data_IF_759509396146
#
_entry.id   IF_759509396146
#
_cell.length_a   1.000
_cell.length_b   1.000
_cell.length_c   1.000
_cell.angle_alpha   90.00
_cell.angle_beta   90.00
_cell.angle_gamma   90.00
#
_symmetry.space_group_name_H-M   'P 1'
#
loop_
_entity.id
_entity.type
_entity.pdbx_description
1 polymer ?
#
# COMPACT_ATOMS: atom_id res chain seq x y z
N UNK A 1 47.34 24.50 -8.33
CA UNK A 1 45.99 23.93 -7.92
C UNK A 1 44.37 24.48 -7.57
N UNK A 2 44.00 23.63 -9.00
CA UNK A 2 43.02 23.57 -9.55
C UNK A 2 41.44 23.59 -8.22
N UNK A 3 40.89 24.93 -7.96
CA UNK A 3 39.69 24.77 -7.27
C UNK A 3 38.96 23.90 -7.59
N UNK A 4 38.72 22.10 -7.26
CA UNK A 4 37.85 21.50 -7.76
C UNK A 4 36.23 22.47 -7.44
N UNK A 5 35.33 22.81 -8.68
CA UNK A 5 34.39 23.09 -8.32
C UNK A 5 33.17 21.99 -7.73
N UNK A 6 32.36 22.97 -7.45
CA UNK A 6 31.23 22.19 -6.46
C UNK A 6 30.39 21.36 -7.46
N UNK A 7 30.85 20.00 -7.68
CA UNK A 7 28.92 19.90 -8.54
C UNK A 7 27.89 20.53 -7.88
N UNK A 8 26.97 20.82 -8.66
CA UNK A 8 25.86 21.41 -8.40
C UNK A 8 24.29 20.95 -9.30
N UNK A 9 23.24 20.02 -9.09
CA UNK A 9 22.43 19.53 -10.05
C UNK A 9 21.06 20.47 -9.22
N UNK A 10 20.53 21.13 -10.76
CA UNK A 10 19.28 21.93 -10.59
C UNK A 10 18.22 21.30 -10.55
N UNK A 11 17.07 21.10 -10.23
CA UNK A 11 15.74 20.71 -9.89
C UNK A 11 14.68 20.97 -9.72
N UNK A 12 13.55 22.03 -10.94
CA UNK A 12 12.84 22.64 -10.71
C UNK A 12 11.19 21.35 -10.53
N UNK A 13 10.59 22.36 -9.91
CA UNK A 13 9.16 21.39 -9.45
C UNK A 13 8.00 22.05 -9.20
N UNK A 14 7.04 22.35 -9.75
CA UNK A 14 5.81 23.02 -9.81
C UNK A 14 4.83 22.73 -8.92
N UNK A 15 4.21 23.58 -8.21
CA UNK A 15 3.40 22.83 -6.89
C UNK A 15 1.95 23.74 -7.35
N UNK A 16 0.70 23.33 -7.00
CA UNK A 16 -0.16 23.62 -7.29
C UNK A 16 -0.31 24.76 -6.17
N UNK A 17 -1.45 26.18 -6.37
CA UNK A 17 -1.30 26.71 -4.97
C UNK A 17 -1.78 26.61 -4.23
N UNK A 18 -2.53 25.74 -3.91
CA UNK A 18 -2.76 24.79 -2.39
C UNK A 18 -2.18 24.37 -1.56
N UNK A 19 -1.13 23.45 -2.44
CA UNK A 19 -0.03 23.12 -1.60
C UNK A 19 1.01 24.16 -1.66
N UNK A 20 1.93 25.04 -2.62
CA UNK A 20 2.38 26.27 -2.19
C UNK A 20 2.33 26.55 -1.08
N UNK A 21 0.69 27.62 -1.09
CA UNK A 21 0.26 28.08 0.58
C UNK A 21 0.71 27.24 1.83
N UNK A 22 0.13 25.74 1.73
CA UNK A 22 0.80 24.82 2.97
C UNK A 22 2.17 25.24 3.32
N UNK A 23 3.42 25.00 2.23
CA UNK A 23 4.44 24.55 2.04
C UNK A 23 5.30 26.55 2.72
N UNK A 24 4.45 27.19 2.64
CA UNK A 24 4.71 28.89 2.93
C UNK A 24 4.40 28.83 4.33
N UNK A 25 3.42 28.46 4.74
CA UNK A 25 2.60 28.38 6.24
C UNK A 25 3.67 27.32 7.10
N UNK A 26 4.13 26.40 6.28
CA UNK A 26 5.33 25.42 7.19
C UNK A 26 6.61 25.63 7.35
N UNK A 27 7.08 26.41 6.05
CA UNK A 27 8.30 27.68 5.96
C UNK A 27 8.74 28.37 7.10
N UNK A 28 7.56 29.56 7.19
CA UNK A 28 6.99 30.61 8.50
C UNK A 28 7.38 29.70 9.95
N UNK A 29 6.31 29.07 9.69
CA UNK A 29 6.18 27.81 11.38
C UNK A 29 7.79 27.46 11.67
N UNK A 30 8.60 27.40 10.39
CA UNK A 30 9.93 26.70 10.93
C UNK A 30 10.96 27.99 11.18
N UNK A 31 10.45 28.90 10.65
CA UNK A 31 11.36 30.37 10.87
C UNK A 31 12.56 30.59 9.20
N UNK A 32 12.23 29.90 8.54
CA UNK A 32 13.49 29.18 7.39
C UNK A 32 12.23 29.62 6.14
N UNK A 33 13.18 29.89 4.84
CA UNK A 33 12.58 30.45 3.53
C UNK A 33 12.24 28.95 2.97
N UNK A 34 11.23 29.27 2.32
CA UNK A 34 10.27 27.74 0.70
C UNK A 34 11.17 26.37 0.66
N UNK A 35 12.40 27.45 -0.13
CA UNK A 35 13.60 26.35 -0.53
C UNK A 35 14.36 25.64 0.85
N UNK A 36 14.46 26.34 1.39
CA UNK A 36 15.73 25.97 2.69
C UNK A 36 15.08 24.65 3.49
N UNK A 37 13.59 24.80 3.35
CA UNK A 37 12.72 24.20 4.10
C UNK A 37 12.36 22.87 3.83
N UNK A 38 12.29 23.04 1.96
CA UNK A 38 11.57 22.08 1.13
C UNK A 38 13.47 20.97 0.93
N UNK A 39 14.18 21.76 1.00
CA UNK A 39 15.63 20.88 1.08
C UNK A 39 15.74 19.79 2.08
N UNK A 40 15.61 20.62 3.23
CA UNK A 40 15.66 19.55 4.70
C UNK A 40 14.58 18.62 5.00
N UNK A 41 13.03 18.85 4.43
CA UNK A 41 12.01 18.33 4.56
C UNK A 41 12.65 16.76 3.46
N UNK A 42 12.97 17.42 2.14
CA UNK A 42 13.65 16.33 1.24
C UNK A 42 14.55 15.34 1.59
N UNK A 43 15.77 16.18 1.87
CA UNK A 43 17.05 15.01 2.73
C UNK A 43 16.64 14.46 3.85
N UNK A 44 15.81 15.04 4.79
CA UNK A 44 15.76 14.09 5.67
C UNK A 44 14.53 13.39 5.31
N UNK A 45 13.22 12.96 4.58
CA UNK A 45 12.44 11.99 4.52
C UNK A 45 12.97 10.76 4.58
N UNK A 46 12.23 10.16 5.29
CA UNK A 46 12.59 8.42 5.15
C UNK A 46 11.26 7.66 4.49
N UNK A 47 11.24 7.76 3.21
CA UNK A 47 9.88 7.05 2.78
C UNK A 47 10.13 5.82 3.14
N UNK A 48 8.72 5.25 3.48
CA UNK A 48 8.73 3.74 3.89
C UNK A 48 7.79 3.17 2.68
N UNK A 49 8.29 2.21 1.96
CA UNK A 49 7.76 1.74 0.65
C UNK A 49 7.40 0.48 0.96
N UNK A 50 5.69 -0.35 0.99
CA UNK A 50 5.49 -1.11 1.49
C UNK A 50 4.97 -1.91 -0.03
N UNK A 51 5.70 -2.93 -0.16
CA UNK A 51 5.51 -3.61 -0.75
C UNK A 51 4.08 -4.66 -0.76
N UNK A 52 3.20 -3.82 -1.41
CA UNK A 52 1.67 -4.51 -1.29
C UNK A 52 1.19 -5.63 -2.47
N UNK A 53 2.48 -6.47 -3.09
CA UNK A 53 2.43 -7.56 -4.35
C UNK A 53 1.32 -8.26 -3.19
N UNK A 54 1.51 -8.88 -2.47
CA UNK A 54 0.86 -9.74 -1.47
C UNK A 54 -0.46 -9.80 -1.14
N UNK A 55 -0.85 -8.45 -1.34
CA UNK A 55 -2.31 -7.70 -0.68
C UNK A 55 -3.33 -8.54 -2.31
N UNK A 56 -2.90 -8.02 -3.71
CA UNK A 56 -3.95 -8.15 -4.29
C UNK A 56 -4.27 -9.70 -4.77
N UNK A 57 -3.29 -10.51 -4.97
CA UNK A 57 -3.62 -11.79 -5.14
C UNK A 57 -4.67 -12.48 -3.54
N UNK A 58 -4.38 -11.81 -2.22
CA UNK A 58 -5.34 -12.43 -1.05
C UNK A 58 -6.67 -11.87 -1.47
N UNK A 59 -6.87 -10.42 -2.03
CA UNK A 59 -8.37 -10.24 -2.10
C UNK A 59 -9.25 -10.96 -2.90
N UNK A 60 -8.53 -11.38 -4.30
CA UNK A 60 -8.74 -12.12 -5.37
C UNK A 60 -9.30 -13.40 -4.55
N UNK A 61 -8.23 -14.16 -3.97
CA UNK A 61 -8.61 -15.57 -3.05
C UNK A 61 -10.00 -15.24 -2.37
N UNK A 62 -10.11 -14.00 -1.69
CA UNK A 62 -11.18 -13.75 -0.39
C UNK A 62 -12.74 -13.66 -1.72
N UNK A 63 -12.89 -12.84 -3.03
CA UNK A 63 -13.75 -12.42 -3.85
C UNK A 63 -14.08 -13.92 -3.87
N UNK A 64 -12.98 -14.95 -4.64
CA UNK A 64 -13.71 -16.40 -4.91
C UNK A 64 -14.45 -17.03 -3.74
N UNK A 65 -14.04 -17.17 -2.51
CA UNK A 65 -14.89 -17.75 -1.48
C UNK A 65 -15.91 -17.05 -1.04
N UNK A 66 -16.13 -15.50 -1.23
CA UNK A 66 -16.97 -15.23 -1.07
C UNK A 66 -18.14 -15.07 -2.37
N UNK A 67 -17.96 -15.35 -3.11
CA UNK A 67 -18.77 -15.42 -4.70
C UNK A 67 -19.26 -17.55 -4.40
N UNK A 68 -18.30 -18.53 -3.70
CA UNK A 68 -18.78 -19.76 -3.56
C UNK A 68 -19.41 -19.74 -2.21
N UNK A 69 -19.65 -18.52 -1.63
CA UNK A 69 -20.67 -18.52 -0.13
C UNK A 69 -21.61 -18.33 -0.57
N UNK A 70 -21.87 -17.55 -1.49
CA UNK A 70 -23.23 -16.89 -2.05
C UNK A 70 -24.06 -17.64 -3.23
N UNK A 71 -23.11 -18.53 -4.09
CA UNK A 71 -23.49 -19.76 -4.70
C UNK A 71 -24.52 -20.73 -3.91
N UNK A 72 -24.24 -21.13 -2.93
CA UNK A 72 -23.81 -22.77 -1.57
C UNK A 72 -25.02 -21.61 -1.20
N UNK A 73 -25.22 -20.14 -0.53
CA UNK A 73 -26.78 -19.47 -0.06
C UNK A 73 -27.66 -20.06 -1.12
N UNK A 74 -27.19 -19.21 -2.20
CA UNK A 74 -28.46 -19.68 -2.99
C UNK A 74 -28.87 -21.04 -3.56
N UNK A 75 -28.28 -22.03 -4.14
CA UNK A 75 -28.52 -23.05 -3.73
C UNK A 75 -29.39 -23.89 -2.96
N UNK A 76 -28.66 -23.66 -1.60
CA UNK A 76 -29.66 -24.11 -0.50
C UNK A 76 -31.26 -23.07 -0.16
N UNK A 77 -31.26 -22.01 -0.75
CA UNK A 77 -32.44 -21.49 -0.85
C UNK A 77 -33.50 -22.14 -1.70
N UNK A 78 -33.15 -22.49 -2.95
CA UNK A 78 -33.43 -22.86 -4.04
C UNK A 78 -34.24 -24.41 -3.78
N UNK A 79 -32.88 -25.02 -3.20
CA UNK A 79 -33.65 -27.04 -2.19
C UNK A 79 -33.83 -27.40 -1.25
N UNK A 80 -33.81 -25.97 -0.84
CA UNK A 80 -33.89 -26.48 0.84
C UNK A 80 -33.36 -27.81 1.82
N UNK A 81 -31.95 -27.66 1.06
CA UNK A 81 -30.82 -28.40 1.76
C UNK A 81 -28.87 -27.82 1.80
N UNK A 82 -28.76 -28.19 2.19
CA UNK A 82 -26.91 -28.10 2.18
C UNK A 82 -26.62 -29.03 2.28
N UNK A 83 -25.60 -29.18 1.34
CA UNK A 83 -24.63 -30.62 0.98
C UNK A 83 -22.84 -30.15 1.74
N UNK A 84 -22.71 -31.52 2.11
CA UNK A 84 -21.49 -31.40 2.99
C UNK A 84 -20.49 -31.18 2.36
N UNK A 85 -20.33 -31.70 0.98
CA UNK A 85 -19.30 -31.70 -0.01
C UNK A 85 -18.89 -30.13 -0.06
N UNK A 86 -20.10 -29.25 -0.33
CA UNK A 86 -20.17 -27.40 -0.33
C UNK A 86 -19.69 -26.94 0.45
N UNK A 87 -19.49 -27.39 1.69
CA UNK A 87 -19.09 -27.07 3.02
C UNK A 87 -17.55 -27.45 3.01
N UNK A 88 -17.36 -29.07 2.90
CA UNK A 88 -16.09 -29.14 3.24
C UNK A 88 -14.95 -28.48 2.20
N UNK A 89 -15.86 -28.60 0.46
CA UNK A 89 -14.89 -27.59 -0.73
C UNK A 89 -14.81 -25.97 -0.05
N UNK A 90 -15.29 -25.58 0.70
CA UNK A 90 -15.19 -23.65 1.41
C UNK A 90 -14.29 -23.89 2.41
N UNK A 91 -13.83 -24.96 3.42
CA UNK A 91 -12.93 -24.94 4.34
C UNK A 91 -11.91 -25.27 3.38
N UNK A 92 -11.50 -26.35 2.90
CA UNK A 92 -10.01 -25.89 1.95
C UNK A 92 -9.91 -25.20 1.38
N UNK A 93 -10.92 -23.96 0.86
CA UNK A 93 -10.85 -23.01 -0.07
C UNK A 93 -10.05 -21.99 1.03
N UNK A 94 -10.75 -21.74 2.20
CA UNK A 94 -10.05 -20.95 3.04
C UNK A 94 -9.01 -21.07 3.69
N UNK A 95 -8.40 -22.97 4.15
CA UNK A 95 -7.37 -22.56 4.08
C UNK A 95 -6.17 -22.80 3.76
N UNK A 96 -6.47 -23.08 2.44
CA UNK A 96 -5.10 -22.24 1.13
C UNK A 96 -5.16 -21.11 1.17
N UNK A 97 -6.31 -19.89 1.34
CA UNK A 97 -6.15 -18.81 1.49
C UNK A 97 -5.46 -18.40 2.60
N UNK A 98 -5.52 -19.17 4.04
CA UNK A 98 -4.72 -18.77 5.11
C UNK A 98 -3.12 -19.21 5.01
N UNK A 99 -2.83 -20.35 4.41
CA UNK A 99 -2.11 -20.55 4.09
C UNK A 99 -1.06 -19.05 3.30
N UNK A 100 -1.52 -19.31 2.14
CA UNK A 100 -1.31 -17.99 1.31
C UNK A 100 -0.67 -16.66 2.28
N UNK A 101 -2.06 -16.23 2.90
CA UNK A 101 -1.73 -15.20 4.04
C UNK A 101 -0.49 -15.25 5.28
N UNK A 102 -0.21 -16.25 5.48
CA UNK A 102 0.97 -16.63 6.06
C UNK A 102 2.26 -16.32 5.36
N UNK A 103 2.22 -16.68 4.09
CA UNK A 103 3.67 -16.53 3.57
C UNK A 103 3.94 -15.20 2.54
N UNK A 104 2.73 -14.76 2.55
CA UNK A 104 2.75 -12.97 1.88
C UNK A 104 2.78 -12.15 3.37
N UNK A 105 2.50 -12.38 4.21
CA UNK A 105 1.86 -11.04 5.52
C UNK A 105 2.95 -11.06 6.50
N UNK A 106 3.79 -11.90 6.56
CA UNK A 106 4.73 -12.34 7.59
C UNK A 106 5.92 -11.36 7.34
N UNK A 107 6.32 -10.95 6.53
CA UNK A 107 7.17 -10.37 6.25
C UNK A 107 6.66 -8.87 5.16
N UNK A 108 6.09 -7.76 5.97
CA UNK A 108 6.30 -6.77 5.57
C UNK A 108 7.57 -5.98 5.03
N UNK A 109 7.61 -6.19 3.66
CA UNK A 109 9.44 -6.03 3.11
C UNK A 109 9.30 -4.61 3.33
N UNK A 110 9.49 -3.41 3.76
CA UNK A 110 9.79 -2.30 4.19
C UNK A 110 10.57 -2.20 3.31
N UNK A 111 11.12 -1.51 2.21
CA UNK A 111 12.67 -1.17 2.00
C UNK A 111 12.43 -0.07 2.51
N UNK A 112 13.62 0.67 3.94
CA UNK A 112 13.81 2.11 4.05
C UNK A 112 15.18 2.12 2.89
N UNK A 113 14.06 3.47 2.27
CA UNK A 113 15.33 4.05 1.36
C UNK A 113 16.01 4.73 1.87
#
# INVERSE_FOLDING_TARGET
MARKYKQVHRKEIDFDIKDWEKIERRAEACNTTTSKYLREVILNAKPTFYDTKGVAPLLNGMRIISSNINQIAKKANETNNIYAADIKKLHEEVESLSLTLSQYLFIPRSTKV
#
